data_IF_354025619226
#
_entry.id   IF_354025619226
#
_cell.length_a   1.000
_cell.length_b   1.000
_cell.length_c   1.000
_cell.angle_alpha   90.00
_cell.angle_beta   90.00
_cell.angle_gamma   90.00
#
_symmetry.space_group_name_H-M   'P 1'
#
loop_
_entity.id
_entity.type
_entity.pdbx_description
1 polymer ?
#
# COMPACT_ATOMS: atom_id res chain seq x y z
N UNK A 1 3.25 -1.01 16.72
CA UNK A 1 2.19 0.03 16.07
C UNK A 1 2.79 1.04 15.80
N UNK A 2 2.70 1.78 14.92
CA UNK A 2 3.67 3.17 14.45
C UNK A 2 2.28 3.54 13.79
N UNK A 3 2.23 5.04 13.46
CA UNK A 3 1.63 6.25 13.30
C UNK A 3 2.43 7.49 13.00
N UNK A 4 1.77 8.03 12.48
CA UNK A 4 2.19 9.49 11.97
C UNK A 4 1.62 10.87 11.41
N UNK A 5 1.57 11.76 11.37
CA UNK A 5 0.77 13.15 11.02
C UNK A 5 2.26 13.80 10.34
N UNK A 6 1.14 14.84 9.27
CA UNK A 6 2.09 15.61 8.96
C UNK A 6 1.31 16.79 8.86
N UNK A 7 1.90 18.01 9.63
CA UNK A 7 0.98 19.33 9.78
C UNK A 7 2.13 20.12 9.18
N UNK A 8 1.48 20.70 7.70
CA UNK A 8 2.13 21.67 6.86
C UNK A 8 2.29 23.32 8.00
N UNK A 9 3.37 24.07 8.41
CA UNK A 9 3.23 25.42 9.41
C UNK A 9 3.34 26.34 8.46
N UNK A 10 2.66 27.19 8.53
CA UNK A 10 2.48 28.49 7.40
C UNK A 10 1.16 29.15 8.31
N UNK A 11 1.36 30.77 7.31
CA UNK A 11 -0.19 31.63 7.39
C UNK A 11 -1.63 31.08 6.82
N UNK A 12 -2.40 30.44 8.39
CA UNK A 12 -3.57 29.98 7.95
C UNK A 12 -3.95 28.60 8.79
N UNK A 13 -2.91 28.37 9.87
CA UNK A 13 -2.59 27.01 10.28
C UNK A 13 -2.54 25.70 9.37
N UNK A 14 -2.45 24.87 9.87
CA UNK A 14 -2.13 23.30 9.50
C UNK A 14 -3.07 22.56 8.43
N UNK A 15 -4.23 23.09 8.56
CA UNK A 15 -5.35 22.20 7.66
C UNK A 15 -5.74 23.69 6.30
N UNK A 16 -4.66 24.56 6.24
CA UNK A 16 -4.98 25.47 5.31
C UNK A 16 -4.12 25.46 4.28
N UNK A 17 -3.03 24.23 3.89
CA UNK A 17 -2.62 24.46 3.09
C UNK A 17 -2.18 22.89 2.67
N UNK A 18 -2.77 22.33 1.49
CA UNK A 18 -2.35 20.91 1.38
C UNK A 18 -1.25 20.76 1.13
N UNK A 19 -0.54 19.49 1.73
CA UNK A 19 1.08 18.99 1.97
C UNK A 19 1.18 18.41 0.75
N UNK A 20 2.74 18.53 0.19
CA UNK A 20 3.34 18.14 -1.01
C UNK A 20 2.96 16.63 -1.03
N UNK A 21 2.88 16.31 -2.61
CA UNK A 21 2.60 14.72 -2.50
C UNK A 21 3.94 14.00 -1.89
N UNK A 22 4.82 14.63 -1.86
CA UNK A 22 6.45 14.11 -2.38
C UNK A 22 5.79 13.59 -0.53
N UNK A 23 6.00 14.11 0.58
CA UNK A 23 5.83 14.31 1.77
C UNK A 23 5.04 12.98 2.33
N UNK A 24 3.69 12.97 1.74
CA UNK A 24 2.60 11.98 1.96
C UNK A 24 2.86 10.44 2.51
N UNK A 25 2.13 10.15 3.30
CA UNK A 25 2.13 8.57 3.61
C UNK A 25 1.96 8.21 2.46
N UNK A 26 1.91 6.54 2.07
CA UNK A 26 1.31 5.77 1.53
C UNK A 26 1.98 4.68 1.95
N UNK A 27 1.20 3.70 2.86
CA UNK A 27 0.94 2.38 3.00
C UNK A 27 0.68 1.21 2.15
N UNK A 28 1.32 0.42 2.11
CA UNK A 28 1.19 -1.12 1.85
C UNK A 28 2.61 -1.00 1.06
N UNK A 29 3.04 -2.65 0.67
CA UNK A 29 4.15 -3.35 0.21
C UNK A 29 5.09 -3.91 1.72
N UNK A 30 6.28 -4.21 1.15
CA UNK A 30 6.62 -4.96 2.15
C UNK A 30 7.89 -3.97 3.04
N UNK A 31 8.64 -3.11 2.47
CA UNK A 31 9.83 -2.50 2.72
C UNK A 31 9.02 -1.26 3.28
N UNK A 32 8.58 -0.39 3.39
CA UNK A 32 7.94 1.07 3.40
C UNK A 32 6.66 1.27 4.94
N UNK A 33 6.20 0.16 5.18
CA UNK A 33 4.77 0.07 6.05
C UNK A 33 4.69 -1.22 6.54
N UNK A 34 4.15 -1.54 8.09
CA UNK A 34 4.24 -3.24 8.61
C UNK A 34 2.77 -3.43 7.85
N UNK A 35 2.09 -2.79 7.38
CA UNK A 35 0.63 -3.23 6.53
C UNK A 35 1.66 -3.84 5.04
N UNK A 36 1.14 -5.39 5.60
CA UNK A 36 1.66 -6.38 4.39
C UNK A 36 0.13 -6.66 3.77
N UNK A 37 0.28 -7.69 2.88
CA UNK A 37 -0.96 -7.40 1.95
C UNK A 37 -1.83 -7.01 0.72
N UNK A 38 -1.13 -5.81 0.77
CA UNK A 38 -1.40 -4.45 -0.39
C UNK A 38 0.24 -4.02 -1.05
N UNK A 39 -0.41 -4.19 -2.46
CA UNK A 39 0.48 -3.57 -2.87
C UNK A 39 1.40 -1.95 -2.57
N UNK A 40 2.36 -2.16 -3.16
CA UNK A 40 3.13 -0.50 -2.74
C UNK A 40 2.62 0.75 -2.89
N UNK A 41 1.88 1.41 -2.22
CA UNK A 41 1.31 2.51 -2.25
C UNK A 41 -0.37 2.34 -2.45
N UNK A 42 -0.90 1.00 -2.11
CA UNK A 42 -2.06 0.48 -2.20
C UNK A 42 -3.24 0.45 -1.42
N UNK A 43 -2.70 1.54 -0.54
CA UNK A 43 -4.09 1.94 0.44
C UNK A 43 -4.10 3.69 0.56
N UNK A 44 -5.26 4.08 0.87
CA UNK A 44 -5.38 5.26 1.21
C UNK A 44 -5.97 6.05 -0.14
N UNK A 45 -5.77 7.14 -0.11
CA UNK A 45 -6.76 8.22 -0.83
C UNK A 45 -6.23 7.90 -2.47
N UNK A 46 -6.82 8.25 -3.06
CA UNK A 46 -6.31 7.83 -4.92
C UNK A 46 -7.49 8.70 -5.65
N UNK A 47 -7.34 9.12 -6.65
CA UNK A 47 -7.75 9.41 -7.66
C UNK A 47 -7.90 9.52 -9.19
N UNK A 48 -8.06 9.21 -10.18
CA UNK A 48 -8.60 8.91 -11.48
C UNK A 48 -7.32 9.64 -12.55
N UNK A 49 -6.55 8.83 -12.88
CA UNK A 49 -5.14 9.27 -13.43
C UNK A 49 -5.89 10.69 -14.91
N UNK A 50 -5.39 11.77 -14.99
CA UNK A 50 -5.86 12.38 -16.00
C UNK A 50 -5.55 11.67 -17.21
N UNK A 51 -6.73 11.66 -18.51
CA UNK A 51 -6.13 10.99 -19.65
C UNK A 51 -4.98 11.95 -20.28
N UNK A 52 -4.11 11.20 -20.86
CA UNK A 52 -3.10 11.89 -21.50
C UNK A 52 -3.47 11.77 -23.03
N UNK A 53 -3.56 13.38 -23.29
CA UNK A 53 -4.10 13.91 -24.66
C UNK A 53 -3.25 13.32 -25.71
N UNK A 54 -2.24 13.52 -25.40
CA UNK A 54 -1.10 13.03 -26.48
C UNK A 54 -0.94 11.46 -26.80
N UNK A 55 -1.78 10.92 -25.76
CA UNK A 55 -1.78 9.04 -26.26
C UNK A 55 -2.79 9.22 -26.79
N UNK A 56 -4.08 10.17 -27.02
CA UNK A 56 -5.10 9.94 -27.67
C UNK A 56 -4.24 11.02 -29.38
N UNK A 57 -3.73 11.21 -29.39
CA UNK A 57 -2.85 12.15 -30.77
C UNK A 57 -2.09 10.97 -31.11
N UNK A 58 -1.91 9.92 -31.13
CA UNK A 58 -1.70 9.12 -31.88
C UNK A 58 -1.90 8.66 -33.64
N UNK A 59 -1.47 8.56 -34.42
CA UNK A 59 -1.69 9.02 -35.61
C UNK A 59 -2.60 7.98 -36.37
N UNK A 60 -3.67 8.34 -36.89
CA UNK A 60 -4.79 7.18 -37.53
C UNK A 60 -3.85 6.46 -38.67
N UNK A 61 -2.86 5.62 -37.98
CA UNK A 61 -2.10 4.88 -39.01
C UNK A 61 -3.59 3.88 -39.92
N UNK A 62 -3.99 4.54 -40.91
CA UNK A 62 -3.59 3.73 -42.47
C UNK A 62 -4.81 2.13 -42.57
N UNK A 63 -5.74 2.36 -42.89
CA UNK A 63 -6.51 1.46 -43.81
C UNK A 63 -5.77 -0.30 -44.20
N UNK A 64 -6.93 -1.13 -43.79
CA UNK A 64 -5.85 -2.27 -44.10
C UNK A 64 -6.80 -3.11 -42.82
N UNK A 65 -7.97 -3.77 -43.58
CA UNK A 65 -8.97 -4.94 -43.48
C UNK A 65 -8.15 -5.91 -42.52
N UNK A 66 -8.44 -6.41 -41.33
CA UNK A 66 -8.84 -8.33 -41.13
C UNK A 66 -9.82 -8.12 -39.79
N UNK A 67 -10.96 -8.86 -39.81
CA UNK A 67 -11.80 -9.61 -38.91
C UNK A 67 -11.22 -9.36 -37.31
N UNK A 68 -11.84 -8.43 -36.56
CA UNK A 68 -11.41 -8.54 -35.20
C UNK A 68 -12.73 -8.67 -34.03
N UNK A 69 -12.94 -9.83 -33.42
CA UNK A 69 -13.88 -10.30 -32.90
C UNK A 69 -14.29 -9.47 -31.79
N UNK A 70 -15.74 -9.71 -31.67
CA UNK A 70 -16.53 -8.06 -30.46
C UNK A 70 -15.86 -8.89 -29.20
N UNK A 71 -14.22 -8.73 -28.59
CA UNK A 71 -14.17 -9.06 -27.77
C UNK A 71 -13.27 -7.31 -26.77
N UNK A 72 -13.48 -6.69 -27.07
CA UNK A 72 -12.90 -5.60 -26.29
C UNK A 72 -13.88 -4.05 -26.32
N UNK A 73 -14.89 -4.91 -25.39
CA UNK A 73 -15.60 -3.45 -25.19
C UNK A 73 -15.06 -2.85 -23.65
N UNK A 74 -13.99 -3.45 -23.33
CA UNK A 74 -13.06 -2.85 -22.56
C UNK A 74 -11.90 -1.78 -22.51
N UNK A 75 -12.22 -0.81 -22.71
CA UNK A 75 -10.91 0.20 -22.72
C UNK A 75 -10.32 0.24 -21.64
N UNK A 76 -8.75 0.54 -21.41
CA UNK A 76 -7.92 0.30 -20.43
C UNK A 76 -8.98 1.91 -19.53
N UNK A 77 -9.66 1.17 -18.65
CA UNK A 77 -10.15 2.01 -17.62
C UNK A 77 -9.38 3.08 -16.79
N UNK A 78 -9.77 4.46 -17.08
CA UNK A 78 -7.87 5.09 -16.89
C UNK A 78 -7.55 5.07 -14.88
N UNK A 79 -6.37 4.52 -14.90
CA UNK A 79 -5.53 4.10 -13.98
C UNK A 79 -5.80 5.34 -12.99
N UNK A 80 -5.83 4.35 -11.90
CA UNK A 80 -5.84 5.40 -10.58
C UNK A 80 -4.60 5.96 -9.52
N UNK A 81 -3.91 6.97 -9.35
CA UNK A 81 -3.29 7.24 -8.68
C UNK A 81 -2.84 7.63 -7.63
N UNK A 82 -2.17 6.66 -6.45
CA UNK A 82 -2.77 7.12 -5.20
C UNK A 82 -1.73 8.62 -4.66
N UNK A 83 -2.82 9.31 -4.09
CA UNK A 83 -2.60 10.54 -3.43
C UNK A 83 -1.64 10.57 -2.04
N UNK A 84 -1.82 9.28 -1.30
CA UNK A 84 -1.36 8.93 -0.16
C UNK A 84 -2.21 9.78 1.11
N UNK A 85 -1.81 10.57 2.17
CA UNK A 85 -2.40 10.56 3.22
C UNK A 85 -1.42 11.63 4.25
N UNK A 86 -2.20 12.35 4.77
CA UNK A 86 -1.15 13.18 6.21
C UNK A 86 -0.99 12.42 6.97
N UNK A 87 -1.83 12.10 7.77
CA UNK A 87 -2.57 11.33 8.99
C UNK A 87 -2.34 9.60 8.85
N UNK A 88 -1.50 8.75 9.00
CA UNK A 88 -1.53 7.08 8.93
C UNK A 88 -1.80 6.80 10.32
N UNK A 89 -1.46 5.14 10.31
CA UNK A 89 -1.75 4.61 11.54
C UNK A 89 -1.72 3.11 11.40
N UNK A 90 -0.68 2.06 11.58
CA UNK A 90 -0.98 1.12 11.48
C UNK A 90 -0.63 0.35 12.62
N UNK A 91 -0.62 -0.94 12.79
CA UNK A 91 -0.73 -1.83 13.98
C UNK A 91 -0.44 -3.62 13.07
N UNK A 92 0.74 -4.19 14.06
CA UNK A 92 1.07 -5.23 13.32
C UNK A 92 1.30 -6.24 15.20
N UNK A 93 0.32 -7.58 14.97
CA UNK A 93 0.70 -8.35 16.00
C UNK A 93 1.12 -9.75 15.46
N UNK A 94 2.79 -10.08 15.71
CA UNK A 94 3.35 -11.00 15.35
C UNK A 94 3.58 -12.26 16.25
N UNK A 95 3.05 -12.75 16.23
CA UNK A 95 4.32 -14.01 16.57
C UNK A 95 4.57 -15.37 15.83
N UNK A 96 6.23 -15.39 16.41
CA UNK A 96 7.41 -15.56 16.08
C UNK A 96 7.81 -17.06 16.77
N UNK A 97 7.71 -18.18 15.87
CA UNK A 97 8.05 -19.81 16.01
C UNK A 97 9.71 -20.32 15.57
N UNK A 98 9.96 -20.85 15.98
CA UNK A 98 11.12 -21.89 15.60
C UNK A 98 11.18 -22.89 14.61
N UNK A 99 11.16 -23.16 13.49
CA UNK A 99 11.08 -24.08 12.67
C UNK A 99 11.62 -25.26 13.11
N UNK A 100 10.42 -26.30 12.46
CA UNK A 100 10.91 -27.76 13.31
C UNK A 100 12.04 -28.76 12.65
N UNK A 101 12.57 -28.16 11.73
CA UNK A 101 13.36 -28.37 11.30
C UNK A 101 15.22 -28.10 12.12
N UNK A 102 16.34 -28.81 11.76
CA UNK A 102 17.36 -28.87 12.19
C UNK A 102 18.01 -28.00 11.41
N UNK A 103 18.20 -27.97 9.96
CA UNK A 103 19.07 -26.82 8.91
C UNK A 103 18.15 -25.75 9.33
N UNK A 104 16.67 -25.20 9.21
CA UNK A 104 16.15 -23.92 9.40
C UNK A 104 16.64 -23.48 10.25
N UNK A 105 16.94 -24.12 11.91
CA UNK A 105 16.92 -23.50 12.99
C UNK A 105 18.76 -23.49 12.70
N UNK A 106 19.07 -24.11 12.13
CA UNK A 106 21.14 -23.62 12.16
C UNK A 106 21.16 -21.78 10.97
N UNK A 107 20.45 -22.69 10.00
CA UNK A 107 20.22 -21.13 9.32
C UNK A 107 19.56 -19.87 10.05
N UNK A 108 19.12 -19.74 11.26
CA UNK A 108 19.16 -18.73 11.84
C UNK A 108 17.14 -18.47 11.71
N UNK A 109 16.72 -19.34 10.68
CA UNK A 109 15.92 -19.10 9.90
C UNK A 109 14.37 -19.38 11.18
N UNK A 110 13.26 -18.26 11.25
CA UNK A 110 12.00 -18.12 12.02
C UNK A 110 10.80 -17.92 11.19
N UNK A 111 9.77 -19.35 11.33
CA UNK A 111 8.49 -18.93 10.86
C UNK A 111 7.75 -17.50 11.85
N UNK A 112 6.38 -17.11 11.57
CA UNK A 112 6.05 -16.26 12.11
C UNK A 112 4.37 -16.01 11.35
N UNK A 113 3.43 -15.71 12.46
CA UNK A 113 1.73 -15.85 12.05
C UNK A 113 1.89 -13.78 12.34
N UNK A 114 0.99 -13.16 11.50
CA UNK A 114 1.02 -11.82 11.69
C UNK A 114 -0.76 -11.52 11.56
N UNK A 115 -0.97 -10.89 12.07
CA UNK A 115 -2.33 -9.53 11.96
C UNK A 115 -1.78 -8.33 11.71
N UNK A 116 -1.93 -7.84 11.09
CA UNK A 116 -2.01 -6.45 10.66
C UNK A 116 -2.72 -5.23 10.16
N UNK A 117 -2.78 -4.18 10.38
CA UNK A 117 -4.22 -3.49 10.17
C UNK A 117 -3.61 -1.97 9.47
N UNK A 118 -4.29 -1.00 9.19
CA UNK A 118 -4.20 0.28 9.09
C UNK A 118 -4.72 0.93 8.36
N UNK A 119 -4.11 2.22 8.51
CA UNK A 119 -5.17 3.49 7.29
C UNK A 119 -4.42 4.58 7.41
N UNK A 120 -4.79 5.54 6.23
CA UNK A 120 -4.17 6.60 6.10
C UNK A 120 -5.13 7.31 5.73
N UNK A 121 -5.37 8.79 5.57
CA UNK A 121 -6.27 10.30 5.65
C UNK A 121 -5.77 10.96 5.31
N UNK A 122 -5.67 11.66 4.36
CA UNK A 122 -5.56 13.43 4.42
C UNK A 122 -6.56 14.24 5.64
N UNK A 123 -5.32 15.26 5.55
CA UNK A 123 -5.71 15.88 6.77
C UNK A 123 -6.10 17.70 5.54
N UNK A 124 -5.01 18.08 5.53
CA UNK A 124 -5.80 19.07 4.54
C UNK A 124 -6.41 19.41 3.35
N UNK A 125 -6.85 20.55 3.38
CA UNK A 125 -8.00 21.27 2.36
C UNK A 125 -9.45 20.30 2.12
N UNK A 126 -9.64 20.04 3.82
CA UNK A 126 -11.17 19.27 3.46
C UNK A 126 -11.72 19.83 4.73
N UNK A 127 -13.16 20.24 5.28
CA UNK A 127 -13.73 20.63 5.52
C UNK A 127 -13.72 19.33 6.89
N UNK A 128 -14.55 19.84 8.06
CA UNK A 128 -14.62 19.29 9.36
C UNK A 128 -13.52 18.87 10.38
N UNK A 129 -14.17 18.78 11.53
CA UNK A 129 -13.29 19.07 12.59
C UNK A 129 -12.61 17.25 12.97
N UNK A 130 -11.99 17.87 14.30
CA UNK A 130 -10.91 16.28 14.46
C UNK A 130 -11.80 15.46 14.51
N UNK A 131 -13.23 15.30 14.80
CA UNK A 131 -14.14 14.17 15.44
C UNK A 131 -14.37 13.41 14.37
N UNK A 132 -14.12 14.46 13.23
CA UNK A 132 -15.42 13.47 11.75
C UNK A 132 -13.64 12.52 11.51
N UNK A 133 -12.45 13.46 11.44
CA UNK A 133 -11.22 12.32 11.13
C UNK A 133 -10.98 11.59 11.65
N UNK A 134 -11.18 11.10 13.25
CA UNK A 134 -11.03 10.14 13.73
C UNK A 134 -12.31 9.02 13.58
N UNK A 135 -13.54 9.52 12.54
CA UNK A 135 -14.27 9.07 12.32
C UNK A 135 -13.74 8.35 10.77
N UNK A 136 -13.61 8.66 9.96
CA UNK A 136 -12.98 8.76 8.59
C UNK A 136 -11.75 7.51 8.83
N UNK A 137 -10.94 7.77 9.76
CA UNK A 137 -10.09 6.85 10.09
C UNK A 137 -10.21 5.41 10.84
N UNK A 138 -11.62 5.69 11.10
CA UNK A 138 -11.60 4.33 11.88
C UNK A 138 -12.52 3.76 11.18
N UNK A 139 -13.48 3.98 9.98
CA UNK A 139 -13.84 3.21 9.00
C UNK A 139 -13.50 3.37 7.86
N UNK A 140 -12.01 3.50 7.54
CA UNK A 140 -10.84 3.38 6.65
C UNK A 140 -9.91 2.30 7.05
N UNK A 141 -10.11 1.76 7.96
CA UNK A 141 -9.11 0.64 8.86
C UNK A 141 -8.92 -0.70 8.23
N UNK A 142 -8.26 -1.02 7.15
CA UNK A 142 -7.99 -2.17 6.49
C UNK A 142 -7.01 -3.49 7.62
N UNK A 143 -7.42 -4.85 6.67
CA UNK A 143 -6.62 -5.69 7.90
C UNK A 143 -6.24 -6.78 6.80
N UNK A 144 -5.23 -7.42 7.41
CA UNK A 144 -4.29 -8.62 6.50
C UNK A 144 -4.38 -9.55 7.98
N UNK A 145 -4.59 -10.57 7.53
CA UNK A 145 -3.62 -11.87 8.00
C UNK A 145 -2.48 -12.51 7.55
N UNK A 146 -1.49 -12.95 8.07
CA UNK A 146 -0.57 -13.83 7.33
C UNK A 146 0.52 -15.02 8.18
N UNK A 147 1.27 -15.42 7.26
CA UNK A 147 2.17 -16.60 7.86
C UNK A 147 3.05 -16.18 7.14
N UNK A 148 4.87 -16.73 7.42
CA UNK A 148 5.75 -16.25 6.63
C UNK A 148 7.14 -16.91 7.21
N UNK A 149 8.12 -16.73 6.63
CA UNK A 149 9.10 -17.38 7.08
C UNK A 149 10.39 -16.09 6.52
N UNK A 150 10.93 -15.41 7.98
CA UNK A 150 12.03 -14.82 7.47
C UNK A 150 13.50 -15.68 7.77
N UNK A 151 14.26 -15.14 7.00
CA UNK A 151 15.37 -15.67 7.25
C UNK A 151 16.88 -14.65 6.89
N UNK A 152 17.46 -14.72 8.02
CA UNK A 152 18.70 -13.55 8.27
C UNK A 152 19.75 -13.94 7.75
N UNK A 153 20.43 -13.34 6.32
CA UNK A 153 21.24 -14.08 6.06
C UNK A 153 22.93 -12.84 5.55
N UNK A 154 23.43 -13.44 5.20
CA UNK A 154 24.88 -12.81 5.62
C UNK A 154 24.99 -11.15 4.64
N UNK A 155 24.16 -11.37 3.02
CA UNK A 155 23.94 -10.41 2.63
C UNK A 155 22.25 -9.87 2.97
N UNK A 156 21.69 -9.92 4.20
CA UNK A 156 20.45 -9.13 4.38
C UNK A 156 19.17 -10.33 5.47
N UNK A 157 18.53 -9.42 5.61
CA UNK A 157 17.08 -10.07 5.84
C UNK A 157 15.85 -10.49 5.02
N UNK A 158 15.74 -11.99 4.10
CA UNK A 158 14.93 -12.20 3.28
C UNK A 158 13.54 -12.37 4.00
N UNK A 159 12.51 -12.00 3.56
CA UNK A 159 11.20 -12.28 4.16
C UNK A 159 10.37 -12.99 3.33
N UNK A 160 9.20 -14.03 3.13
CA UNK A 160 8.54 -14.76 2.83
C UNK A 160 7.33 -14.82 3.23
N UNK A 161 6.16 -14.29 2.89
CA UNK A 161 4.96 -13.82 3.30
C UNK A 161 4.15 -14.54 2.83
N UNK A 162 2.87 -15.04 3.29
CA UNK A 162 1.27 -15.35 2.70
C UNK A 162 0.97 -14.37 2.96
N UNK A 163 0.33 -13.35 2.45
CA UNK A 163 -1.14 -12.69 2.83
C UNK A 163 -2.38 -12.86 2.70
N UNK A 164 -3.29 -12.84 3.64
CA UNK A 164 -4.45 -12.61 2.90
C UNK A 164 -5.45 -11.67 3.66
N UNK A 165 -5.87 -10.78 2.64
CA UNK A 165 -6.80 -9.54 3.21
C UNK A 165 -8.01 -9.66 3.36
N UNK A 166 -8.22 -9.73 4.93
CA UNK A 166 -9.32 -9.71 5.49
C UNK A 166 -10.24 -8.41 5.14
N UNK A 167 -10.03 -7.32 5.10
CA UNK A 167 -10.68 -6.08 5.09
C UNK A 167 -9.67 -4.84 4.14
N UNK A 168 -10.32 -4.90 2.74
CA UNK A 168 -10.31 -3.77 1.91
C UNK A 168 -11.85 -2.67 1.45
N UNK A 169 -11.22 -1.65 0.68
CA UNK A 169 -11.50 -1.08 0.61
C UNK A 169 -11.55 -0.84 -1.07
N UNK A 170 -12.93 -0.21 -2.19
CA UNK A 170 -12.85 -0.11 -3.34
C UNK A 170 -11.68 0.04 -4.17
N UNK A 171 -10.80 1.12 -3.35
CA UNK A 171 -10.06 1.66 -4.44
C UNK A 171 -8.50 1.01 -4.37
N UNK A 172 -8.55 0.22 -3.26
CA UNK A 172 -7.65 -0.39 -2.68
C UNK A 172 -7.11 -1.63 -3.46
N UNK A 173 -5.30 -1.53 -3.70
CA UNK A 173 -4.56 -2.32 -4.53
C UNK A 173 -4.16 -3.92 -3.28
N UNK A 174 -5.08 -4.64 -3.22
CA UNK A 174 -5.12 -5.58 -2.53
C UNK A 174 -4.14 -6.99 -2.98
N UNK A 175 -3.29 -7.69 -2.97
CA UNK A 175 -2.43 -8.73 -2.84
C UNK A 175 -2.30 -9.68 -2.11
N UNK A 176 -3.57 -10.35 -2.39
CA UNK A 176 -3.64 -12.09 -1.99
C UNK A 176 -2.41 -12.78 -2.18
N UNK A 177 -2.12 -13.85 -1.62
CA UNK A 177 -1.09 -15.03 -1.65
C UNK A 177 0.81 -14.06 -1.53
N UNK A 178 1.75 -14.51 -2.18
CA UNK A 178 3.06 -14.85 -2.09
C UNK A 178 3.46 -13.31 -1.82
N UNK A 179 3.94 -12.66 -1.02
CA UNK A 179 4.80 -11.49 -0.74
C UNK A 179 6.23 -11.67 -0.34
N UNK A 180 6.96 -11.33 -0.96
CA UNK A 180 8.75 -11.22 -1.06
C UNK A 180 9.38 -9.87 -0.46
N UNK A 181 10.29 -9.68 0.27
CA UNK A 181 10.68 -8.57 1.10
C UNK A 181 12.10 -8.94 1.19
N UNK A 182 12.96 -7.96 1.22
CA UNK A 182 14.79 -8.21 1.05
C UNK A 182 14.66 -6.69 2.37
N UNK A 183 15.55 -6.77 3.17
CA UNK A 183 16.09 -5.83 4.13
C UNK A 183 17.94 -5.65 4.06
N UNK A 184 18.28 -5.20 3.46
CA UNK A 184 19.94 -4.67 3.56
C UNK A 184 20.26 -4.81 4.93
N UNK A 185 21.19 -5.31 5.20
CA UNK A 185 21.84 -5.04 6.82
C UNK A 185 22.27 -3.95 7.27
N UNK A 186 22.50 -3.88 8.13
CA UNK A 186 22.75 -2.04 8.59
C UNK A 186 23.99 -2.28 9.12
N UNK A 187 24.94 -1.56 8.18
CA UNK A 187 26.09 -1.42 8.25
C UNK A 187 26.62 -0.21 8.82
#
# INVERSE_FOLDING_TARGET
>A
AEAGALLPWGAGGSAARPSSLSDRFFPGGLNATPLRGFRQKGVGPSDVRRPDEAASAAPLGRDGDVSRSEAEASGPSPGRDALGGDFFGTILASLSFELPFELAREAGMHGHVFLNGGSVVGVAGREGGLRDRAREFGQSLRWTVGAGIVWPTRVGRLELNACRVLVRHEHDRAKNGLQFGFAPPAF
#
